data_IF_601166065384
#
_entry.id   IF_601166065384
#
_cell.length_a   1.000
_cell.length_b   1.000
_cell.length_c   1.000
_cell.angle_alpha   90.00
_cell.angle_beta   90.00
_cell.angle_gamma   90.00
#
_symmetry.space_group_name_H-M   'P 1'
#
loop_
_entity.id
_entity.type
_entity.pdbx_description
1 polymer ?
#
# COMPACT_ATOMS: atom_id res chain seq x y z
N UNK A 1 -10.40 -7.19 11.44
CA UNK A 1 -10.85 -8.05 10.90
C UNK A 1 -12.16 -9.29 11.79
N UNK A 2 -12.94 -9.66 10.97
CA UNK A 2 -13.93 -10.58 11.82
C UNK A 2 -13.43 -12.29 11.96
N UNK A 3 -14.05 -12.72 13.07
CA UNK A 3 -13.68 -14.55 12.73
C UNK A 3 -15.36 -14.31 12.87
N UNK A 4 -15.41 -15.66 12.47
CA UNK A 4 -16.94 -16.16 12.31
C UNK A 4 -16.69 -17.52 12.41
N UNK A 5 -17.43 -18.44 13.79
CA UNK A 5 -17.70 -19.61 13.78
C UNK A 5 -19.01 -20.37 13.57
N UNK A 6 -19.46 -21.31 13.16
CA UNK A 6 -20.58 -22.37 12.74
C UNK A 6 -20.15 -23.78 13.35
N UNK A 7 -20.72 -23.73 14.52
CA UNK A 7 -20.67 -25.86 14.95
C UNK A 7 -21.85 -26.17 13.88
N UNK A 8 -21.10 -27.22 13.35
CA UNK A 8 -21.82 -28.32 12.38
C UNK A 8 -23.00 -29.08 13.36
N UNK A 9 -24.01 -29.12 12.72
CA UNK A 9 -24.95 -30.30 13.43
C UNK A 9 -25.49 -31.32 13.00
N UNK A 10 -24.70 -32.80 13.35
CA UNK A 10 -25.78 -33.69 12.38
C UNK A 10 -27.19 -33.34 12.04
N UNK A 11 -27.41 -33.94 10.88
CA UNK A 11 -28.89 -33.73 10.11
C UNK A 11 -29.02 -32.39 8.99
N UNK A 12 -27.93 -31.48 9.48
CA UNK A 12 -28.03 -30.34 8.84
C UNK A 12 -27.29 -30.00 7.37
N UNK A 13 -27.43 -29.88 6.67
CA UNK A 13 -26.37 -30.10 5.21
C UNK A 13 -25.67 -28.59 4.67
N UNK A 14 -26.95 -27.77 5.42
CA UNK A 14 -26.87 -26.71 4.61
C UNK A 14 -26.84 -25.08 5.74
N UNK A 15 -25.34 -24.58 5.68
CA UNK A 15 -25.08 -23.73 6.71
C UNK A 15 -24.85 -22.04 6.28
N UNK A 16 -25.67 -20.90 6.61
CA UNK A 16 -25.55 -19.71 5.97
C UNK A 16 -24.68 -18.88 7.06
N UNK A 17 -23.78 -17.78 6.41
CA UNK A 17 -22.78 -16.40 7.15
C UNK A 17 -23.34 -15.56 6.25
N UNK A 18 -24.01 -14.62 6.69
CA UNK A 18 -24.18 -13.21 6.85
C UNK A 18 -23.10 -12.01 7.22
N UNK A 19 -22.79 -11.40 6.96
CA UNK A 19 -22.10 -10.26 7.12
C UNK A 19 -22.70 -9.17 6.55
N UNK A 20 -22.95 -8.35 7.53
CA UNK A 20 -23.27 -6.76 7.21
C UNK A 20 -22.77 -5.92 7.53
N UNK A 21 -22.05 -4.26 6.72
CA UNK A 21 -22.08 -3.54 7.20
C UNK A 21 -22.69 -2.69 8.15
N UNK A 22 -21.65 -1.95 9.00
CA UNK A 22 -22.02 -1.40 10.02
C UNK A 22 -23.17 -0.10 10.33
N UNK A 23 -23.56 0.20 8.85
CA UNK A 23 -24.31 0.78 8.44
C UNK A 23 -24.35 1.33 6.75
N UNK A 24 -25.33 1.99 6.47
CA UNK A 24 -25.52 2.30 5.01
C UNK A 24 -24.27 2.85 4.38
N UNK A 25 -23.70 3.60 5.06
CA UNK A 25 -22.51 4.97 4.72
C UNK A 25 -20.96 3.42 4.24
N UNK A 26 -21.26 2.10 5.08
CA UNK A 26 -20.46 1.37 4.45
C UNK A 26 -20.66 0.39 3.58
N UNK A 27 -19.57 0.07 2.59
CA UNK A 27 -19.65 -1.09 1.66
C UNK A 27 -18.31 -2.09 2.02
N UNK A 28 -18.39 -3.26 1.84
CA UNK A 28 -17.17 -4.30 1.50
C UNK A 28 -16.93 -3.80 0.59
N UNK A 29 -15.70 -3.46 -0.04
CA UNK A 29 -14.93 -3.53 -1.07
C UNK A 29 -14.39 -4.39 -1.66
N UNK A 30 -13.20 -5.12 -0.88
CA UNK A 30 -12.74 -6.58 -0.81
C UNK A 30 -12.21 -7.13 0.04
N UNK A 31 -12.65 -8.35 0.14
CA UNK A 31 -11.96 -9.17 1.21
C UNK A 31 -11.36 -10.87 0.97
N UNK A 32 -10.56 -11.08 1.50
CA UNK A 32 -9.30 -12.58 1.52
C UNK A 32 -10.12 -13.17 2.83
N UNK A 33 -10.92 -14.26 2.48
CA UNK A 33 -11.18 -14.75 3.97
C UNK A 33 -10.46 -16.71 3.53
N UNK A 34 -9.86 -16.90 4.90
CA UNK A 34 -9.77 -18.10 4.99
C UNK A 34 -10.45 -19.07 6.20
N UNK A 35 -11.24 -20.01 5.09
CA UNK A 35 -12.39 -20.98 5.63
C UNK A 35 -11.70 -22.18 5.97
N UNK A 36 -12.06 -22.77 7.23
CA UNK A 36 -11.30 -23.71 7.71
C UNK A 36 -12.51 -24.96 7.93
N UNK A 37 -12.26 -26.30 7.65
CA UNK A 37 -13.02 -27.29 7.80
C UNK A 37 -13.26 -28.37 7.05
N UNK A 38 -13.92 -29.17 7.01
CA UNK A 38 -13.88 -30.49 6.55
C UNK A 38 -15.32 -30.77 5.72
N UNK A 39 -14.99 -31.12 4.23
CA UNK A 39 -16.26 -31.85 3.21
C UNK A 39 -17.38 -30.85 3.28
N UNK A 40 -17.56 -29.69 2.57
CA UNK A 40 -18.28 -28.69 2.21
C UNK A 40 -17.96 -27.88 1.04
N UNK A 41 -18.94 -27.29 -0.09
CA UNK A 41 -18.56 -26.57 -1.19
C UNK A 41 -19.43 -25.20 -0.10
N UNK A 42 -18.46 -23.89 -0.82
CA UNK A 42 -18.71 -22.62 -0.38
C UNK A 42 -19.40 -22.18 -1.50
N UNK A 43 -20.61 -21.22 -1.33
CA UNK A 43 -21.44 -20.78 -2.77
C UNK A 43 -21.31 -18.99 -1.92
N UNK A 44 -21.51 -18.04 -2.53
CA UNK A 44 -21.87 -17.00 -2.71
C UNK A 44 -23.34 -16.69 -3.25
N UNK A 45 -24.04 -16.36 -1.99
CA UNK A 45 -25.49 -16.73 -2.15
C UNK A 45 -26.15 -15.58 -3.34
N UNK A 46 -25.44 -14.22 -3.14
CA UNK A 46 -25.83 -12.75 -3.90
C UNK A 46 -24.61 -12.50 -4.85
N UNK A 47 -24.74 -12.82 -6.22
CA UNK A 47 -23.67 -12.39 -7.19
C UNK A 47 -24.01 -10.88 -7.27
N UNK A 48 -23.22 -10.30 -8.19
CA UNK A 48 -23.91 -8.66 -8.53
C UNK A 48 -24.49 -8.72 -9.56
N UNK A 49 -24.79 -9.99 -10.36
CA UNK A 49 -25.78 -9.96 -11.14
C UNK A 49 -26.95 -10.60 -10.80
N UNK A 50 -27.47 -10.75 -9.52
CA UNK A 50 -28.54 -11.46 -9.25
C UNK A 50 -29.49 -12.55 -9.59
N UNK A 51 -28.92 -13.79 -9.77
CA UNK A 51 -29.96 -14.68 -9.56
C UNK A 51 -28.84 -16.01 -8.99
N UNK A 52 -28.00 -16.21 -9.53
CA UNK A 52 -27.29 -17.89 -9.09
C UNK A 52 -26.75 -18.00 -7.99
N UNK A 53 -26.23 -18.59 -7.14
CA UNK A 53 -25.11 -19.20 -6.14
C UNK A 53 -23.90 -19.41 -7.00
N UNK A 54 -22.59 -18.68 -6.66
CA UNK A 54 -21.51 -18.91 -7.63
C UNK A 54 -21.32 -19.72 -6.70
N UNK A 55 -20.33 -21.21 -7.14
CA UNK A 55 -19.27 -21.77 -6.17
C UNK A 55 -18.01 -21.16 -5.94
N UNK A 56 -17.29 -20.55 -4.88
CA UNK A 56 -16.31 -20.46 -4.78
C UNK A 56 -15.34 -21.24 -4.43
N UNK A 57 -15.01 -22.21 -3.64
CA UNK A 57 -14.34 -23.06 -3.41
C UNK A 57 -14.97 -24.72 -2.89
N UNK A 58 -14.43 -25.55 -2.89
CA UNK A 58 -14.68 -26.42 -2.14
C UNK A 58 -13.02 -27.10 -1.40
N UNK A 59 -14.01 -28.02 -0.32
CA UNK A 59 -13.34 -28.15 1.18
C UNK A 59 -13.14 -29.41 1.51
N UNK A 60 -12.27 -30.24 1.24
CA UNK A 60 -12.05 -31.50 1.23
C UNK A 60 -11.04 -31.96 2.42
N UNK A 61 -11.38 -33.33 3.32
CA UNK A 61 -10.13 -33.28 4.27
C UNK A 61 -10.21 -35.21 3.91
N UNK A 62 -8.70 -35.40 3.47
CA UNK A 62 -7.90 -36.68 2.68
C UNK A 62 -8.38 -38.07 4.17
N UNK A 63 -7.51 -37.16 5.23
CA UNK A 63 -7.36 -37.81 6.50
C UNK A 63 -7.91 -37.44 7.83
N UNK A 64 -9.13 -38.26 8.86
CA UNK A 64 -9.53 -37.79 9.89
C UNK A 64 -8.55 -37.02 10.95
N UNK A 65 -7.54 -37.57 10.72
CA UNK A 65 -6.39 -36.38 11.47
C UNK A 65 -5.97 -35.58 11.25
N UNK A 66 -6.38 -34.61 9.52
CA UNK A 66 -5.55 -33.30 9.42
C UNK A 66 -5.97 -32.30 11.20
N UNK A 67 -5.03 -31.73 11.27
CA UNK A 67 -4.75 -30.60 12.63
C UNK A 67 -5.06 -29.18 11.49
N UNK A 68 -5.71 -28.28 12.22
CA UNK A 68 -5.98 -27.00 11.51
C UNK A 68 -4.63 -26.28 11.54
N UNK A 69 -3.73 -27.01 12.22
CA UNK A 69 -2.31 -25.95 11.89
C UNK A 69 -2.29 -26.41 10.34
N UNK A 70 -1.81 -27.67 10.05
CA UNK A 70 -1.50 -28.22 8.66
C UNK A 70 -2.45 -27.98 7.71
N UNK A 71 -3.87 -27.16 7.83
CA UNK A 71 -4.72 -26.86 7.10
C UNK A 71 -4.28 -25.57 6.83
N UNK A 72 -3.98 -24.85 7.56
CA UNK A 72 -3.60 -22.73 7.50
C UNK A 72 -2.38 -23.06 6.65
N UNK A 73 -1.62 -24.48 6.82
CA UNK A 73 -0.19 -23.10 5.65
C UNK A 73 -0.90 -23.40 4.72
N UNK A 74 -1.23 -24.24 4.06
CA UNK A 74 -1.56 -24.11 2.48
C UNK A 74 -2.73 -24.01 1.93
N UNK A 75 -3.56 -23.49 2.59
CA UNK A 75 -5.26 -23.04 2.26
C UNK A 75 -5.43 -23.33 0.93
N UNK A 76 -5.53 -24.39 0.29
CA UNK A 76 -6.03 -24.77 -1.06
C UNK A 76 -6.94 -25.21 -1.40
N UNK A 77 -8.10 -25.90 -0.36
CA UNK A 77 -9.03 -26.74 -0.83
C UNK A 77 -9.02 -27.99 0.42
N UNK A 78 -7.63 -28.40 0.80
CA UNK A 78 -7.49 -29.25 1.97
C UNK A 78 -7.65 -28.78 3.34
N UNK A 79 -8.71 -28.90 4.12
CA UNK A 79 -9.31 -29.07 5.10
C UNK A 79 -8.99 -27.16 5.48
N UNK A 80 -8.89 -26.31 4.42
CA UNK A 80 -8.97 -24.94 4.12
C UNK A 80 -9.38 -24.54 2.87
N UNK A 81 -9.85 -23.69 2.86
CA UNK A 81 -9.68 -22.79 1.96
C UNK A 81 -9.64 -21.45 1.88
N UNK A 82 -8.66 -20.12 1.04
CA UNK A 82 -8.81 -19.00 0.53
C UNK A 82 -9.69 -18.73 -0.34
N UNK A 83 -10.67 -17.69 0.09
CA UNK A 83 -11.80 -16.88 -1.11
C UNK A 83 -11.63 -15.75 -1.34
N UNK A 84 -11.68 -14.86 -1.97
CA UNK A 84 -11.39 -13.45 -2.41
C UNK A 84 -12.82 -13.03 -3.11
N UNK A 85 -13.42 -12.18 -2.53
CA UNK A 85 -14.50 -11.74 -2.85
C UNK A 85 -14.55 -10.53 -2.56
N UNK A 86 -14.66 -10.32 -4.37
CA UNK A 86 -15.12 -9.02 -4.63
C UNK A 86 -16.49 -8.20 -4.67
N UNK A 87 -16.66 -8.31 -3.59
CA UNK A 87 -18.19 -7.38 -3.16
C UNK A 87 -17.95 -6.01 -2.83
N UNK A 88 -18.83 -5.14 -4.18
CA UNK A 88 -19.23 -3.89 -3.46
C UNK A 88 -20.01 -3.88 -2.87
N UNK A 89 -20.48 -4.09 -2.18
CA UNK A 89 -22.04 -4.25 -1.57
C UNK A 89 -22.18 -3.89 0.14
N UNK A 90 -23.13 -4.27 0.76
CA UNK A 90 -23.52 -3.83 2.35
C UNK A 90 -23.14 -4.92 2.97
N UNK A 91 -23.98 -5.98 2.15
CA UNK A 91 -23.93 -7.03 2.84
C UNK A 91 -23.17 -8.41 2.09
N UNK A 92 -22.32 -9.94 2.43
CA UNK A 92 -22.11 -10.59 2.02
C UNK A 92 -22.49 -11.94 2.62
N UNK A 93 -23.47 -12.73 1.96
CA UNK A 93 -23.84 -13.62 1.84
C UNK A 93 -22.86 -15.28 1.37
N UNK A 94 -22.55 -16.18 2.53
CA UNK A 94 -22.34 -16.90 2.17
C UNK A 94 -22.77 -18.03 2.57
N UNK A 95 -22.96 -19.03 1.60
CA UNK A 95 -23.56 -21.25 1.70
C UNK A 95 -22.55 -21.69 1.87
N UNK A 96 -22.66 -22.55 2.94
CA UNK A 96 -21.70 -23.80 2.88
C UNK A 96 -22.53 -25.10 3.03
N UNK A 97 -22.56 -25.99 1.79
CA UNK A 97 -23.07 -27.22 1.52
C UNK A 97 -22.29 -28.21 1.77
N UNK A 98 -22.73 -28.84 2.85
CA UNK A 98 -21.96 -30.21 3.34
C UNK A 98 -21.89 -31.38 2.39
N UNK A 99 -20.98 -32.03 1.82
CA UNK A 99 -20.80 -33.34 1.54
C UNK A 99 -22.09 -34.32 1.89
N UNK A 100 -22.85 -35.44 1.44
CA UNK A 100 -23.22 -36.64 1.97
C UNK A 100 -24.43 -36.03 3.01
N UNK A 101 -25.41 -36.75 3.00
CA UNK A 101 -26.73 -36.92 4.01
C UNK A 101 -26.22 -37.34 5.39
N UNK A 102 -25.75 -36.44 6.02
CA UNK A 102 -26.83 -36.77 7.87
C UNK A 102 -25.98 -37.71 8.28
N UNK A 103 -25.38 -38.54 8.37
CA UNK A 103 -24.76 -39.96 9.18
C UNK A 103 -23.83 -39.76 9.19
N UNK A 104 -22.86 -38.52 9.23
CA UNK A 104 -21.48 -38.71 10.59
C UNK A 104 -22.06 -38.12 11.63
N UNK A 105 -21.98 -39.66 12.75
CA UNK A 105 -22.08 -39.86 13.61
C UNK A 105 -20.64 -39.16 14.27
N UNK A 106 -21.11 -37.75 14.84
CA UNK A 106 -20.27 -37.40 15.94
C UNK A 106 -20.36 -38.26 16.89
N UNK A 107 -19.01 -38.95 16.73
CA UNK A 107 -19.31 -39.90 17.71
C UNK A 107 -18.08 -39.09 19.20
N UNK A 108 -18.80 -38.80 19.82
CA UNK A 108 -18.65 -37.78 20.69
C UNK A 108 -17.04 -38.04 21.68
N UNK A 109 -16.77 -39.68 21.19
CA UNK A 109 -15.28 -39.92 21.91
C UNK A 109 -14.03 -39.89 20.95
N UNK A 110 -14.50 -39.30 19.74
CA UNK A 110 -13.01 -39.68 18.68
C UNK A 110 -12.19 -38.40 19.12
N UNK A 111 -10.91 -38.05 19.15
CA UNK A 111 -10.24 -37.50 18.99
C UNK A 111 -9.79 -36.53 17.25
N UNK A 112 -11.00 -36.32 16.79
CA UNK A 112 -11.33 -35.62 15.11
C UNK A 112 -10.81 -34.06 15.90
N UNK A 113 -10.13 -34.03 15.04
CA UNK A 113 -10.02 -32.63 14.53
C UNK A 113 -11.31 -31.69 14.78
N UNK A 114 -11.38 -30.46 15.07
CA UNK A 114 -12.39 -29.24 15.25
C UNK A 114 -12.88 -29.23 13.83
N UNK A 115 -12.22 -29.45 12.73
CA UNK A 115 -12.47 -29.01 10.98
C UNK A 115 -13.57 -29.81 10.97
N UNK A 116 -14.02 -31.02 11.84
CA UNK A 116 -15.14 -32.29 11.16
C UNK A 116 -16.46 -31.64 11.91
N UNK A 117 -16.23 -30.58 12.99
CA UNK A 117 -17.45 -30.01 13.74
C UNK A 117 -17.78 -28.60 13.29
N UNK A 118 -16.65 -28.00 13.08
CA UNK A 118 -16.92 -26.40 12.58
C UNK A 118 -16.29 -25.80 11.62
N UNK A 119 -17.24 -24.83 10.84
CA UNK A 119 -16.33 -23.84 9.93
C UNK A 119 -16.28 -22.47 10.50
N UNK A 120 -15.02 -22.33 10.71
CA UNK A 120 -14.00 -21.15 10.48
C UNK A 120 -13.86 -20.19 9.58
N UNK A 121 -14.67 -19.25 9.40
CA UNK A 121 -14.29 -18.25 8.38
C UNK A 121 -13.33 -16.71 9.16
N UNK A 122 -11.93 -16.94 9.16
CA UNK A 122 -11.04 -15.70 9.19
C UNK A 122 -10.84 -14.96 8.06
N UNK A 123 -11.05 -13.85 8.48
CA UNK A 123 -10.73 -12.63 7.28
C UNK A 123 -9.27 -12.38 7.74
N UNK A 124 -8.45 -12.42 6.05
CA UNK A 124 -6.90 -12.37 5.75
C UNK A 124 -6.43 -10.95 6.03
N UNK A 125 -7.29 -10.21 5.43
CA UNK A 125 -7.62 -8.75 4.90
C UNK A 125 -8.90 -8.16 4.17
N UNK A 126 -9.19 -7.08 4.94
CA UNK A 126 -10.21 -6.17 4.21
C UNK A 126 -10.41 -4.69 4.07
N UNK A 127 -10.96 -4.59 2.61
CA UNK A 127 -11.21 -3.66 2.40
C UNK A 127 -12.71 -3.10 2.31
N UNK A 128 -12.65 -1.50 3.40
CA UNK A 128 -13.99 -1.19 3.90
C UNK A 128 -13.95 -0.04 3.59
N UNK A 129 -14.73 0.53 2.46
CA UNK A 129 -15.31 1.48 1.59
C UNK A 129 -16.59 2.26 2.42
N UNK A 130 -16.56 3.50 2.82
CA UNK A 130 -17.36 4.29 3.71
C UNK A 130 -17.42 5.74 2.39
N UNK A 131 -18.58 6.31 2.50
CA UNK A 131 -18.99 7.60 2.20
C UNK A 131 -19.99 8.18 3.40
N UNK A 132 -20.58 9.20 2.41
CA UNK A 132 -21.24 10.57 3.15
C UNK A 132 -22.37 10.70 2.25
N UNK A 133 -23.59 9.89 2.94
CA UNK A 133 -24.59 9.79 2.33
C UNK A 133 -25.83 10.98 2.37
N UNK A 134 -25.09 12.28 2.60
CA UNK A 134 -26.55 13.27 2.90
C UNK A 134 -26.63 13.71 1.51
N UNK A 135 -25.52 13.57 0.68
CA UNK A 135 -25.64 14.28 -0.89
C UNK A 135 -25.74 12.90 -1.61
N UNK A 136 -26.06 12.46 -3.07
CA UNK A 136 -25.92 11.74 -3.98
C UNK A 136 -24.72 12.02 -4.28
N UNK A 137 -24.40 13.39 -4.98
CA UNK A 137 -23.07 13.92 -5.45
C UNK A 137 -22.28 14.69 -4.69
N UNK A 138 -21.29 15.37 -4.90
CA UNK A 138 -20.78 16.97 -4.94
C UNK A 138 -21.60 17.58 -5.76
N UNK A 139 -22.36 17.93 -6.65
CA UNK A 139 -22.50 18.75 -7.58
C UNK A 139 -23.92 19.14 -6.45
N UNK A 140 -24.52 17.89 -5.93
CA UNK A 140 -25.70 18.00 -5.22
C UNK A 140 -25.40 18.79 -3.82
N UNK A 141 -24.27 19.18 -3.34
CA UNK A 141 -23.62 20.05 -2.09
C UNK A 141 -24.34 21.46 -2.19
N UNK A 142 -23.74 21.88 -3.67
CA UNK A 142 -24.06 23.15 -3.82
C UNK A 142 -25.27 23.89 -3.72
N UNK A 143 -26.29 23.18 -3.68
CA UNK A 143 -28.09 23.37 -3.79
C UNK A 143 -28.16 23.84 -1.86
N UNK A 144 -27.46 22.90 -1.11
CA UNK A 144 -27.85 22.50 0.15
C UNK A 144 -26.23 22.17 1.17
N UNK A 145 -25.84 23.53 1.51
CA UNK A 145 -24.72 23.90 2.27
C UNK A 145 -24.97 23.11 3.95
N UNK A 146 -25.91 23.10 4.74
CA UNK A 146 -26.34 22.87 5.54
C UNK A 146 -25.77 21.07 6.44
N UNK A 147 -25.78 20.92 4.84
CA UNK A 147 -25.34 18.89 5.75
C UNK A 147 -23.74 18.79 4.93
N UNK A 148 -23.35 19.78 4.28
CA UNK A 148 -22.48 19.36 3.21
C UNK A 148 -20.78 19.31 4.42
N UNK A 149 -20.50 18.30 4.44
CA UNK A 149 -19.59 17.29 5.34
C UNK A 149 -18.39 17.97 5.01
N UNK A 150 -17.68 18.49 4.19
CA UNK A 150 -16.52 19.26 3.74
C UNK A 150 -16.05 20.30 4.52
N UNK A 151 -16.06 20.39 5.40
CA UNK A 151 -16.12 21.94 6.36
C UNK A 151 -14.63 22.96 6.49
N UNK A 152 -13.83 22.06 5.87
CA UNK A 152 -11.88 22.57 5.93
C UNK A 152 -12.15 23.32 4.81
N UNK A 153 -11.56 24.35 4.72
CA UNK A 153 -11.41 25.68 4.24
C UNK A 153 -10.42 25.08 2.44
N UNK A 154 -9.74 24.09 3.12
CA UNK A 154 -8.86 23.56 2.10
C UNK A 154 -8.79 22.29 1.63
N UNK A 155 -10.37 21.92 1.34
CA UNK A 155 -10.67 20.42 0.79
C UNK A 155 -11.91 20.49 0.24
N UNK A 156 -11.84 19.87 -0.52
CA UNK A 156 -12.36 19.43 -1.72
C UNK A 156 -13.21 18.28 -1.41
N UNK A 157 -14.97 18.34 -2.53
CA UNK A 157 -15.90 16.68 -2.91
C UNK A 157 -15.25 16.01 -3.67
N UNK A 158 -15.27 14.91 -3.00
CA UNK A 158 -14.65 13.72 -4.19
C UNK A 158 -15.84 12.70 -4.52
N UNK A 159 -16.82 12.67 -5.42
CA UNK A 159 -17.67 12.02 -6.16
C UNK A 159 -16.94 10.17 -5.85
N UNK A 160 -17.95 9.42 -5.44
CA UNK A 160 -17.46 7.96 -5.50
C UNK A 160 -18.35 7.40 -6.48
N UNK A 161 -17.32 7.24 -7.63
CA UNK A 161 -17.06 6.63 -9.20
C UNK A 161 -17.32 5.16 -8.94
N UNK A 162 -16.70 4.37 -7.97
CA UNK A 162 -16.45 3.37 -8.30
C UNK A 162 -17.24 2.14 -7.19
N UNK A 163 -18.46 2.52 -6.65
CA UNK A 163 -19.15 1.52 -5.75
C UNK A 163 -20.75 1.90 -6.43
N UNK A 164 -21.73 0.88 -6.05
CA UNK A 164 -23.25 1.42 -6.47
C UNK A 164 -24.10 1.99 -5.29
N UNK A 165 -23.02 2.65 -4.66
CA UNK A 165 -23.62 3.50 -3.48
C UNK A 165 -23.10 5.05 -3.68
N UNK A 166 -24.28 5.95 -4.05
CA UNK A 166 -24.47 6.73 -4.34
C UNK A 166 -23.59 7.95 -3.03
N UNK A 167 -22.84 8.65 -2.71
CA UNK A 167 -22.26 9.47 -1.68
C UNK A 167 -21.00 10.09 -2.22
N UNK A 168 -20.29 10.83 -1.63
CA UNK A 168 -19.03 11.23 -1.45
C UNK A 168 -17.95 11.42 -0.28
N UNK A 169 -16.65 11.24 -0.29
CA UNK A 169 -15.84 11.72 0.39
C UNK A 169 -15.46 13.09 0.55
N UNK A 170 -14.40 13.83 1.26
CA UNK A 170 -13.71 15.02 1.24
C UNK A 170 -12.54 14.83 1.62
N UNK A 171 -11.80 15.26 1.34
CA UNK A 171 -10.30 15.19 0.58
C UNK A 171 -9.61 16.73 1.13
N UNK A 172 -8.35 16.52 1.38
CA UNK A 172 -7.45 17.89 1.33
C UNK A 172 -7.07 18.07 -0.03
N UNK A 173 -7.46 19.64 -0.18
CA UNK A 173 -6.80 20.02 -1.72
C UNK A 173 -5.13 19.51 -1.91
N UNK A 174 -4.64 19.48 -3.16
CA UNK A 174 -3.11 18.98 -3.16
C UNK A 174 -2.40 19.94 -2.13
N UNK A 175 -1.31 19.80 -1.54
CA UNK A 175 -0.46 20.21 -0.51
C UNK A 175 -1.18 20.22 0.92
N UNK A 176 -2.26 19.96 1.28
CA UNK A 176 -2.98 20.11 2.34
C UNK A 176 -2.89 18.28 2.83
N UNK A 177 -3.08 18.29 4.26
CA UNK A 177 -3.25 17.08 4.80
C UNK A 177 -3.46 17.19 5.98
N UNK A 178 -4.60 16.33 6.62
CA UNK A 178 -5.51 16.31 7.96
C UNK A 178 -6.41 15.52 7.92
N UNK A 179 -8.17 16.23 8.64
CA UNK A 179 -8.94 16.02 8.35
C UNK A 179 -9.98 16.95 7.90
N UNK A 180 -10.67 16.54 6.68
CA UNK A 180 -11.38 17.70 5.94
C UNK A 180 -12.48 17.84 6.40
N UNK A 181 -13.00 16.91 7.20
CA UNK A 181 -14.31 17.10 8.05
C UNK A 181 -14.30 17.93 9.62
N UNK A 182 -13.07 18.48 9.89
CA UNK A 182 -13.40 19.71 10.92
C UNK A 182 -12.99 20.97 10.12
N UNK A 183 -13.06 21.79 11.05
CA UNK A 183 -12.68 22.79 10.77
C UNK A 183 -11.19 23.17 10.88
N UNK A 184 -10.69 23.80 9.97
CA UNK A 184 -8.89 24.00 9.98
C UNK A 184 -8.31 22.92 9.66
N UNK A 185 -8.91 21.51 9.88
CA UNK A 185 -8.77 20.10 9.85
C UNK A 185 -7.53 19.76 8.28
N UNK A 186 -7.47 20.44 7.66
CA UNK A 186 -6.63 20.65 6.21
C UNK A 186 -5.64 21.80 6.77
N UNK A 187 -4.54 21.44 6.83
CA UNK A 187 -3.27 22.40 7.24
C UNK A 187 -2.12 21.91 5.98
N UNK A 188 -1.15 22.83 5.69
CA UNK A 188 0.02 22.26 5.25
C UNK A 188 0.61 21.86 6.03
N UNK A 189 1.74 20.59 5.07
CA UNK A 189 2.36 19.70 5.56
C UNK A 189 3.65 20.63 6.43
N UNK A 190 3.51 20.57 7.79
CA UNK A 190 4.80 21.12 8.67
C UNK A 190 5.45 20.16 8.99
N UNK A 191 5.38 18.69 9.10
CA UNK A 191 6.31 17.92 9.42
C UNK A 191 7.87 17.93 8.87
N UNK A 192 8.42 18.42 8.12
CA UNK A 192 9.90 18.51 7.62
C UNK A 192 10.45 19.22 8.28
N UNK A 193 11.48 18.60 9.39
CA UNK A 193 12.39 19.95 10.06
C UNK A 193 13.77 19.31 8.98
N UNK A 194 14.28 20.46 8.54
CA UNK A 194 15.56 20.93 7.94
C UNK A 194 16.42 20.64 8.74
N UNK A 195 16.86 20.09 9.93
CA UNK A 195 17.75 20.34 10.69
C UNK A 195 17.65 18.70 11.56
N UNK A 196 18.51 17.83 11.38
CA UNK A 196 18.88 16.70 12.12
C UNK A 196 18.73 16.96 13.46
N UNK A 197 17.86 16.51 14.54
CA UNK A 197 17.70 16.88 15.38
C UNK A 197 18.63 16.00 16.74
N UNK A 198 18.83 14.70 16.42
CA UNK A 198 20.20 14.27 17.03
C UNK A 198 21.72 14.83 16.56
N UNK A 199 22.75 14.56 17.01
CA UNK A 199 23.59 15.04 16.56
C UNK A 199 24.68 13.74 15.67
N UNK A 200 24.76 12.55 16.85
CA UNK A 200 25.35 11.62 15.90
C UNK A 200 23.87 10.30 15.61
N UNK A 201 23.84 10.32 14.23
CA UNK A 201 22.94 9.13 13.42
C UNK A 201 23.48 7.56 12.84
N UNK A 202 23.13 7.09 13.12
CA UNK A 202 24.16 5.71 11.82
C UNK A 202 23.11 6.37 10.42
N UNK A 203 24.09 6.23 9.57
CA UNK A 203 23.93 6.43 8.27
C UNK A 203 24.46 5.21 7.24
N UNK A 204 24.09 4.22 7.58
CA UNK A 204 24.22 2.74 6.91
C UNK A 204 23.42 1.62 7.30
N UNK A 205 22.76 0.75 6.43
CA UNK A 205 22.29 -0.41 7.06
C UNK A 205 23.39 -1.46 6.10
N UNK A 206 24.12 -2.13 6.24
CA UNK A 206 24.79 -3.14 6.13
C UNK A 206 25.83 -2.34 4.76
N UNK A 207 25.46 -2.66 3.36
CA UNK A 207 26.52 -2.07 2.49
C UNK A 207 25.63 -0.39 1.87
N UNK A 208 24.30 -0.71 2.45
CA UNK A 208 23.14 1.14 1.74
C UNK A 208 23.40 1.96 2.49
N UNK A 209 23.87 3.25 1.86
CA UNK A 209 23.89 4.44 2.78
C UNK A 209 22.45 4.99 2.88
N UNK A 210 22.53 5.45 4.17
CA UNK A 210 21.64 6.01 4.58
C UNK A 210 21.29 7.66 5.02
N UNK A 211 21.62 8.82 3.84
CA UNK A 211 21.94 9.83 3.74
C UNK A 211 20.49 10.60 4.29
N UNK A 212 21.15 11.97 4.83
CA UNK A 212 19.93 12.93 5.21
C UNK A 212 19.62 13.01 3.96
N UNK A 213 17.57 13.38 3.71
CA UNK A 213 16.60 13.31 4.86
C UNK A 213 16.00 12.35 5.41
N UNK A 214 16.68 11.12 4.69
CA UNK A 214 16.39 9.75 5.86
C UNK A 214 16.84 9.75 6.77
N UNK A 215 16.32 8.83 7.80
CA UNK A 215 17.02 8.44 8.87
C UNK A 215 16.85 6.73 9.78
N UNK A 216 17.73 6.00 10.59
CA UNK A 216 17.24 4.79 11.16
C UNK A 216 16.65 4.73 12.84
N UNK A 217 16.66 5.97 12.85
CA UNK A 217 16.60 6.02 14.71
C UNK A 217 15.69 8.09 14.47
N UNK A 218 14.52 8.00 15.54
CA UNK A 218 14.07 9.06 16.07
C UNK A 218 14.86 10.30 16.28
N UNK A 219 14.81 11.45 15.31
CA UNK A 219 15.78 12.62 15.48
C UNK A 219 16.67 12.45 13.75
N UNK A 220 17.04 11.66 13.41
CA UNK A 220 17.66 11.43 12.71
C UNK A 220 16.95 11.55 11.21
N UNK A 221 16.08 10.93 10.84
CA UNK A 221 14.90 11.64 9.53
C UNK A 221 14.53 12.87 9.63
N UNK A 222 14.37 13.65 8.56
CA UNK A 222 13.61 15.07 8.55
C UNK A 222 12.15 15.08 8.91
N UNK A 223 11.59 13.57 8.75
CA UNK A 223 10.15 13.85 9.00
C UNK A 223 10.01 12.15 9.19
N UNK A 224 8.39 11.96 9.74
CA UNK A 224 8.31 10.14 10.07
C UNK A 224 8.50 9.66 8.90
N UNK A 225 7.67 9.92 8.22
CA UNK A 225 7.52 9.02 6.20
C UNK A 225 9.25 8.87 5.85
N UNK A 226 9.84 9.91 6.47
CA UNK A 226 11.32 9.09 5.66
C UNK A 226 12.36 8.22 6.84
N UNK A 227 11.40 7.76 7.68
CA UNK A 227 12.39 7.11 8.77
C UNK A 227 12.07 5.66 8.32
N UNK A 228 13.00 4.62 8.08
CA UNK A 228 13.61 3.69 7.54
C UNK A 228 13.94 2.69 8.53
N UNK A 229 13.91 1.49 8.58
CA UNK A 229 13.72 0.32 9.45
C UNK A 229 15.15 -0.37 9.06
N UNK A 230 16.17 -0.59 9.87
CA UNK A 230 17.44 -1.49 9.36
C UNK A 230 17.02 -1.96 10.18
N UNK A 231 16.40 -4.06 9.12
CA UNK A 231 16.19 -5.14 10.20
C UNK A 231 17.19 -6.40 10.31
N UNK A 232 18.32 -6.01 9.32
CA UNK A 232 19.76 -6.38 9.56
C UNK A 232 21.09 -6.10 8.49
N UNK A 233 21.72 -5.50 9.99
CA UNK A 233 23.56 -4.89 9.16
C UNK A 233 23.74 -5.85 7.98
N UNK A 234 24.07 -7.02 8.28
CA UNK A 234 24.66 -8.05 7.68
C UNK A 234 23.80 -8.27 5.98
N UNK A 235 23.31 -8.50 6.21
CA UNK A 235 21.92 -8.53 4.68
C UNK A 235 21.39 -7.33 4.05
N UNK A 236 22.22 -6.21 4.55
CA UNK A 236 21.42 -5.08 4.57
C UNK A 236 19.99 -4.66 4.19
N UNK A 237 19.33 -5.52 5.15
CA UNK A 237 17.72 -5.51 5.22
C UNK A 237 17.88 -4.25 5.41
N UNK A 238 17.01 -3.06 4.90
CA UNK A 238 16.40 -1.76 4.98
C UNK A 238 15.18 -1.91 4.43
N UNK A 239 13.98 -1.55 5.55
CA UNK A 239 12.55 -1.27 4.98
C UNK A 239 12.08 0.47 5.41
N UNK A 240 10.84 0.51 4.27
CA UNK A 240 10.15 1.63 4.71
C UNK A 240 8.90 1.06 4.90
N UNK A 241 8.17 1.65 5.84
CA UNK A 241 6.73 1.35 6.24
C UNK A 241 6.73 -0.08 6.45
N UNK A 242 8.02 -0.88 6.22
CA UNK A 242 7.39 -2.64 6.48
C UNK A 242 7.15 -3.41 5.47
N UNK A 243 7.03 -2.97 4.14
CA UNK A 243 6.31 -3.25 2.99
C UNK A 243 7.10 -3.42 1.74
N UNK A 244 8.50 -2.29 1.58
CA UNK A 244 9.20 -1.96 0.56
C UNK A 244 10.80 -2.12 1.54
N UNK A 245 11.51 -2.98 0.65
CA UNK A 245 12.82 -3.23 0.73
C UNK A 245 13.47 -2.18 -0.11
N UNK A 246 14.61 -1.20 0.56
CA UNK A 246 14.82 -0.12 0.27
C UNK A 246 16.66 -0.48 -0.59
N UNK A 247 16.88 -0.82 -1.79
CA UNK A 247 18.25 -1.37 -2.52
C UNK A 247 18.71 -0.19 -2.71
N UNK A 248 18.68 0.98 -2.31
CA UNK A 248 19.71 1.98 -2.83
C UNK A 248 19.04 3.65 -2.44
N UNK A 249 19.88 4.56 -1.85
CA UNK A 249 18.74 6.28 -1.75
C UNK A 249 20.05 7.04 -2.71
N UNK A 250 19.87 7.30 -3.74
CA UNK A 250 20.75 8.49 -4.42
C UNK A 250 20.16 10.00 -4.31
N UNK A 251 20.57 10.54 -3.24
CA UNK A 251 19.91 11.60 -2.70
C UNK A 251 19.84 12.45 -3.78
N UNK A 252 21.32 12.49 -4.99
CA UNK A 252 21.17 13.64 -5.89
C UNK A 252 20.59 13.85 -7.01
N UNK A 253 20.49 12.28 -7.41
CA UNK A 253 19.10 12.28 -8.41
C UNK A 253 17.99 12.18 -7.84
N UNK A 254 17.63 12.03 -6.68
CA UNK A 254 16.35 12.01 -6.07
C UNK A 254 15.49 10.63 -6.24
N UNK A 255 16.37 9.39 -6.59
CA UNK A 255 15.42 8.15 -6.84
C UNK A 255 16.14 7.50 -5.48
N UNK A 256 15.47 6.56 -5.17
CA UNK A 256 15.30 5.36 -4.16
C UNK A 256 15.29 4.05 -4.77
N UNK A 257 15.90 3.40 -4.81
CA UNK A 257 15.61 1.49 -5.25
C UNK A 257 14.69 0.94 -3.98
N UNK A 258 13.50 0.60 -4.61
CA UNK A 258 12.52 -0.20 -3.82
C UNK A 258 12.18 -1.71 -4.29
N UNK A 259 11.96 -2.35 -3.37
CA UNK A 259 11.60 -3.72 -4.12
C UNK A 259 10.50 -4.51 -3.06
N UNK A 260 9.36 -4.22 -3.55
CA UNK A 260 7.89 -4.45 -3.16
C UNK A 260 7.99 -6.03 -2.60
N UNK A 261 7.60 -6.40 -1.40
CA UNK A 261 8.05 -7.41 -0.97
C UNK A 261 6.63 -7.99 -0.48
N UNK A 262 5.64 -7.30 -0.91
CA UNK A 262 3.93 -7.44 -0.93
C UNK A 262 3.13 -8.81 -1.53
N UNK A 263 2.69 -9.54 -1.20
CA UNK A 263 1.82 -10.60 -2.18
C UNK A 263 1.16 -9.82 -3.24
N UNK A 264 0.92 -8.74 -3.25
CA UNK A 264 -0.28 -7.91 -4.24
C UNK A 264 1.01 -7.81 -5.34
N UNK A 265 2.33 -8.00 -5.32
CA UNK A 265 3.00 -7.56 -6.26
C UNK A 265 2.97 -8.87 -7.82
N UNK A 266 2.66 -10.17 -7.28
CA UNK A 266 2.25 -10.77 -8.30
C UNK A 266 0.88 -10.79 -9.08
N UNK A 267 0.17 -10.12 -8.55
CA UNK A 267 -1.57 -9.79 -8.75
C UNK A 267 -0.92 -8.38 -9.56
N UNK A 268 -0.07 -7.14 -9.19
CA UNK A 268 0.08 -6.29 -9.83
C UNK A 268 0.71 -6.24 -11.30
N UNK A 269 1.97 -7.26 -11.20
CA UNK A 269 2.70 -7.41 -12.02
C UNK A 269 2.32 -8.45 -13.33
N UNK A 270 1.15 -9.35 -12.71
CA UNK A 270 0.86 -10.43 -13.36
C UNK A 270 0.51 -9.84 -14.88
N UNK A 271 0.99 -10.50 -15.82
CA UNK A 271 0.05 -10.21 -17.40
C UNK A 271 -0.65 -11.57 -17.62
N UNK A 272 -2.14 -10.95 -17.63
CA UNK A 272 -3.23 -11.57 -17.99
C UNK A 272 -3.61 -11.53 -19.64
N UNK A 273 -3.00 -12.58 -20.05
CA UNK A 273 -3.19 -12.82 -21.74
C UNK A 273 -4.68 -13.55 -22.05
N UNK A 274 -5.71 -12.91 -22.63
CA UNK A 274 -6.81 -13.59 -22.91
C UNK A 274 -6.65 -14.70 -23.64
N UNK A 275 -6.80 -16.06 -23.69
CA UNK A 275 -7.14 -16.90 -23.92
C UNK A 275 -5.48 -18.07 -24.06
N UNK A 276 -4.98 -17.31 -23.23
CA UNK A 276 -3.15 -18.03 -22.90
C UNK A 276 -3.30 -18.38 -21.50
N UNK A 277 -2.89 -19.70 -21.38
CA UNK A 277 -2.61 -20.19 -19.98
C UNK A 277 -1.94 -19.39 -19.23
N UNK A 278 -2.26 -19.07 -17.44
CA UNK A 278 -1.37 -17.88 -16.92
C UNK A 278 0.00 -17.99 -16.92
N UNK A 279 0.83 -17.66 -17.76
CA UNK A 279 2.03 -18.28 -17.83
C UNK A 279 3.23 -17.02 -17.59
N UNK A 280 2.64 -15.91 -17.29
CA UNK A 280 3.44 -14.92 -16.95
C UNK A 280 3.45 -14.25 -15.46
N UNK A 281 4.23 -14.92 -14.99
CA UNK A 281 3.98 -13.68 -13.30
C UNK A 281 5.47 -12.54 -13.34
N UNK A 282 4.90 -11.84 -12.76
CA UNK A 282 5.43 -10.20 -12.52
C UNK A 282 6.61 -10.80 -11.29
N UNK A 283 7.76 -10.46 -11.80
CA UNK A 283 8.55 -10.48 -10.77
C UNK A 283 8.98 -9.29 -9.76
N UNK A 284 8.90 -8.03 -10.30
CA UNK A 284 8.54 -6.79 -9.93
C UNK A 284 9.87 -6.46 -9.06
N UNK A 285 10.87 -7.21 -9.48
CA UNK A 285 12.10 -7.33 -8.57
C UNK A 285 12.91 -5.70 -8.27
N UNK A 286 12.64 -4.74 -8.50
CA UNK A 286 12.48 -3.65 -8.47
C UNK A 286 12.24 -1.90 -9.14
N UNK A 287 12.23 -1.39 -8.26
CA UNK A 287 11.79 0.20 -9.52
C UNK A 287 12.35 0.99 -8.57
N UNK A 288 12.58 2.28 -9.28
CA UNK A 288 13.05 3.38 -8.71
C UNK A 288 12.25 4.13 -8.73
N UNK A 289 11.98 4.90 -7.46
CA UNK A 289 10.75 5.90 -7.11
C UNK A 289 11.36 7.74 -6.77
N UNK A 290 11.16 8.40 -7.36
CA UNK A 290 11.61 9.65 -6.42
C UNK A 290 10.49 10.00 -5.34
N UNK A 291 11.19 11.28 -4.99
CA UNK A 291 10.13 11.64 -3.17
C UNK A 291 10.12 13.30 -3.34
N UNK A 292 9.61 13.81 -3.03
CA UNK A 292 8.85 15.24 -2.70
C UNK A 292 9.03 15.30 -1.21
N UNK A 293 9.77 16.46 -0.12
CA UNK A 293 10.44 16.78 0.71
C UNK A 293 9.01 16.77 1.96
N UNK A 294 8.33 18.18 0.91
CA UNK A 294 7.04 18.35 1.07
C UNK A 294 5.99 18.79 0.05
N UNK A 295 4.79 18.87 -0.02
CA UNK A 295 3.57 18.96 -0.83
C UNK A 295 3.66 20.26 -0.96
N UNK A 296 4.94 21.57 -1.46
CA UNK A 296 5.15 22.76 -1.76
C UNK A 296 5.29 22.84 -3.31
N UNK A 297 5.11 23.75 -4.19
CA UNK A 297 5.86 24.76 -5.12
C UNK A 297 7.32 24.91 -4.27
N UNK A 298 8.38 25.13 -5.59
CA UNK A 298 9.66 25.59 -5.41
C UNK A 298 9.46 27.13 -4.35
N UNK A 299 8.24 28.35 -5.14
CA UNK A 299 8.26 28.89 -4.81
C UNK A 299 7.53 29.55 -3.37
N UNK A 300 6.24 28.66 -3.13
CA UNK A 300 5.76 28.48 -1.87
C UNK A 300 7.27 27.83 -0.55
N UNK A 301 8.27 26.72 -1.15
CA UNK A 301 9.04 26.37 -0.09
C UNK A 301 9.76 27.50 -0.18
N UNK A 302 10.33 28.13 -0.48
CA UNK A 302 11.40 29.48 -0.68
C UNK A 302 10.99 30.50 0.43
N UNK A 303 9.69 30.86 0.42
CA UNK A 303 8.97 31.83 1.43
C UNK A 303 8.82 30.94 3.11
N UNK A 304 8.81 30.05 2.83
CA UNK A 304 8.99 29.33 4.22
C UNK A 304 10.72 28.93 4.48
N UNK A 305 11.23 29.93 5.28
CA UNK A 305 12.45 30.13 5.28
C UNK A 305 13.09 29.19 6.81
N UNK A 306 12.12 28.91 7.33
CA UNK A 306 12.34 27.92 8.49
C UNK A 306 11.95 26.63 8.18
N UNK A 307 11.49 26.12 7.36
CA UNK A 307 11.21 24.71 6.69
C UNK A 307 11.62 24.50 5.50
N UNK A 308 12.08 25.26 4.71
CA UNK A 308 12.55 24.77 3.67
C UNK A 308 14.09 24.28 3.35
N UNK A 309 13.90 22.85 2.90
CA UNK A 309 14.71 21.97 3.06
C UNK A 309 15.82 21.69 2.54
N UNK A 310 16.29 22.56 0.93
CA UNK A 310 17.38 23.16 -0.23
C UNK A 310 18.20 23.70 1.09
N UNK A 311 19.19 22.92 2.18
CA UNK A 311 19.61 23.61 2.96
C UNK A 311 20.81 24.21 2.50
N UNK A 312 21.93 23.31 1.79
CA UNK A 312 22.63 23.74 1.05
C UNK A 312 22.84 24.86 -0.21
N UNK A 313 23.90 26.04 0.01
CA UNK A 313 23.89 26.90 -0.39
C UNK A 313 24.07 26.75 -2.00
N UNK A 314 24.53 25.60 -2.43
CA UNK A 314 24.98 25.03 -3.94
C UNK A 314 23.97 24.26 -3.99
N UNK A 315 22.52 24.50 -3.77
CA UNK A 315 21.39 23.68 -4.08
C UNK A 315 20.32 24.60 -4.72
N UNK A 316 19.39 23.41 -5.91
CA UNK A 316 18.32 24.81 -6.04
C UNK A 316 17.15 23.52 -5.71
N UNK A 317 16.15 24.22 -6.13
CA UNK A 317 14.80 23.71 -5.87
C UNK A 317 14.33 23.07 -7.29
N UNK A 318 13.85 21.63 -7.06
CA UNK A 318 13.15 20.94 -7.82
C UNK A 318 11.73 20.76 -8.21
N UNK A 319 11.08 20.76 -8.91
CA UNK A 319 9.44 20.24 -9.01
C UNK A 319 9.48 19.21 -9.38
N UNK A 320 8.40 18.42 -8.44
CA UNK A 320 8.19 16.51 -8.31
C UNK A 320 7.41 16.50 -9.54
N UNK A 321 6.98 15.72 -10.64
CA UNK A 321 5.70 15.74 -10.99
C UNK A 321 5.38 14.06 -11.18
N UNK A 322 4.00 13.70 -10.91
CA UNK A 322 3.85 12.37 -11.64
C UNK A 322 3.30 12.48 -12.95
N UNK A 323 2.66 11.36 -13.66
CA UNK A 323 2.19 11.44 -15.03
C UNK A 323 0.91 12.75 -14.38
N UNK A 324 0.41 12.24 -13.38
CA UNK A 324 -1.39 12.94 -13.67
C UNK A 324 -1.17 14.68 -12.49
N UNK A 325 -0.34 14.62 -11.60
CA UNK A 325 -0.51 15.67 -11.00
C UNK A 325 1.21 15.85 -10.06
N UNK A 326 1.57 17.32 -10.03
CA UNK A 326 2.24 17.94 -9.02
C UNK A 326 2.10 17.54 -7.51
N UNK A 327 3.80 16.68 -7.26
CA UNK A 327 3.68 16.22 -6.13
C UNK A 327 4.17 16.96 -5.39
N UNK A 328 5.09 17.66 -5.01
CA UNK A 328 5.73 18.42 -4.40
C UNK A 328 7.07 18.89 -4.85
N UNK A 329 7.74 19.53 -3.84
CA UNK A 329 9.40 19.66 -4.06
C UNK A 329 10.66 18.79 -3.71
N UNK A 330 11.54 18.84 -4.56
CA UNK A 330 13.01 17.81 -3.91
C UNK A 330 13.98 19.00 -4.01
N UNK A 331 15.54 18.78 -3.69
CA UNK A 331 16.46 19.99 -3.64
C UNK A 331 17.23 18.67 -4.57
N UNK A 332 18.46 19.61 -5.26
CA UNK A 332 19.03 19.36 -5.90
C UNK A 332 20.65 19.88 -6.04
N UNK A 333 21.68 19.64 -5.77
CA UNK A 333 22.78 20.39 -6.48
C UNK A 333 22.61 21.20 -7.68
N UNK A 334 23.49 22.60 -7.49
CA UNK A 334 23.36 23.37 -8.69
C UNK A 334 24.66 22.68 -9.43
N UNK A 335 23.95 23.39 -10.74
CA UNK A 335 25.88 22.53 -11.81
C UNK A 335 26.86 22.95 -11.50
N UNK A 336 27.45 21.53 -11.76
CA UNK A 336 28.93 21.51 -11.14
C UNK A 336 29.44 21.99 -9.37
N UNK A 337 28.24 21.30 -8.93
CA UNK A 337 28.50 20.94 -7.16
C UNK A 337 27.84 18.80 -7.73
N UNK A 338 28.26 18.32 -6.62
CA UNK A 338 27.69 17.08 -6.14
C UNK A 338 27.63 17.10 -5.05
N UNK A 339 26.91 16.14 -4.40
CA UNK A 339 26.56 15.32 -3.07
C UNK A 339 25.17 15.96 -2.20
N UNK A 340 25.16 16.11 -1.30
CA UNK A 340 23.61 15.91 -0.46
C UNK A 340 23.32 17.97 0.01
N UNK A 341 22.29 18.34 -1.24
CA UNK A 341 21.44 19.33 -0.52
C UNK A 341 20.55 19.48 0.06
N UNK A 342 20.58 18.43 1.37
CA UNK A 342 19.73 18.74 2.30
C UNK A 342 20.52 19.20 3.43
N UNK A 343 21.73 19.26 3.47
CA UNK A 343 22.31 19.70 4.44
C UNK A 343 23.19 20.67 4.26
N UNK A 344 24.40 21.33 5.04
CA UNK A 344 24.51 22.45 4.86
C UNK A 344 25.68 22.11 4.18
N UNK A 345 26.59 22.95 3.16
CA UNK A 345 27.82 22.36 2.41
C UNK A 345 27.67 21.54 1.99
N UNK A 346 26.65 20.86 1.88
CA UNK A 346 26.64 18.91 1.92
C UNK A 346 26.80 19.03 -0.40
N UNK A 347 26.42 20.05 -0.71
CA UNK A 347 27.11 20.33 -2.34
C UNK A 347 28.11 20.83 -2.13
N UNK A 348 29.28 19.90 -3.25
CA UNK A 348 30.94 20.52 -2.81
C UNK A 348 30.83 20.44 -4.79
N UNK A 349 32.08 21.20 -5.02
CA UNK A 349 32.11 21.52 -5.85
C UNK A 349 33.63 20.31 -6.59
N UNK A 350 32.99 19.85 -7.73
CA UNK A 350 34.16 18.66 -8.51
C UNK A 350 34.98 19.39 -9.60
N UNK A 351 36.57 19.50 -9.29
CA UNK A 351 37.29 19.98 -9.76
C UNK A 351 37.05 19.09 -11.74
N UNK A 352 36.46 19.74 -12.70
CA UNK A 352 37.24 19.19 -13.97
C UNK A 352 38.12 19.23 -14.09
N UNK A 353 39.15 18.48 -14.05
CA UNK A 353 40.18 18.25 -14.59
C UNK A 353 40.08 17.05 -15.04
N UNK A 354 40.23 17.27 -16.43
CA UNK A 354 40.49 15.85 -17.71
C UNK A 354 41.31 15.25 -17.03
N UNK A 355 41.14 14.48 -16.57
CA UNK A 355 42.86 13.66 -16.59
C UNK A 355 42.98 13.15 -18.43
N UNK A 356 44.39 13.35 -18.71
CA UNK A 356 44.69 13.38 -19.84
C UNK A 356 44.46 11.83 -20.22
N UNK A 357 43.47 11.26 -20.87
CA UNK A 357 43.44 10.29 -21.81
C UNK A 357 45.00 10.04 -22.83
N UNK A 358 45.79 9.05 -23.01
CA UNK A 358 46.68 9.16 -23.73
C UNK A 358 45.99 8.83 -25.04
N UNK A 359 45.78 9.83 -25.80
CA UNK A 359 45.61 10.04 -27.28
C UNK A 359 46.10 11.14 -27.61
N UNK A 360 47.86 10.89 -27.90
CA UNK A 360 48.50 11.80 -28.86
C UNK A 360 48.00 11.57 -29.97
N UNK A 361 47.35 11.82 -30.89
CA UNK A 361 47.38 11.86 -32.87
C UNK A 361 47.26 13.85 -33.27
N UNK A 362 48.28 13.71 -33.66
CA UNK A 362 48.92 14.57 -34.57
C UNK A 362 48.33 16.00 -34.97
N UNK A 363 48.56 17.21 -34.82
CA UNK A 363 48.12 18.40 -35.43
C UNK A 363 48.64 18.61 -37.13
N UNK A 364 47.33 18.84 -37.74
CA UNK A 364 47.91 19.29 -39.45
C UNK A 364 47.86 20.49 -38.89
N UNK A 365 49.13 20.87 -39.40
CA UNK A 365 49.44 22.30 -39.77
C UNK A 365 50.55 22.69 -40.25
N UNK A 366 51.60 21.30 -40.73
CA UNK A 366 52.45 21.35 -41.34
C UNK A 366 52.44 21.20 -42.97
N UNK A 367 51.65 22.08 -43.82
CA UNK A 367 51.64 22.51 -45.18
C UNK A 367 51.46 23.88 -45.30
N UNK A 368 52.20 24.33 -45.99
CA UNK A 368 52.03 25.52 -46.86
C UNK A 368 53.06 27.06 -45.46
N UNK A 369 54.72 26.93 -46.01
CA UNK A 369 55.22 27.59 -46.15
C UNK A 369 56.77 27.11 -45.93
#
# INVERSE_FOLDING_TARGET
MFSHSISMKSNVSVYNMSWDAPGKSFTLGYARLNITGCDFDIYQVLDQSGNVPAKLCNVTCPNRGITEDIARQDCNGTGCCSIDVPIRAQTLQLMFVRHGKGAVELDAQSNQSSLWSTINVTTVYAVILWRILDQPTCASTFDNRTNYACISEHSKCMDGYFAPILGYNCLCDGGYQGNPYILDGCSRDRGYNPFQQKDVCDRKCGSIDVPYPFGLEEGCAARKSFQLNCTNMLSSSLQLNDEYHVTYINVSNGLMGVEDTTDYKQYMYGMRVTQEPQLYIGSGESASVQWAVANLTCLEAQQNISGYACVSINSTCLGVNSTDDYIGYRCSCTLGFQGNPYIQDGCQGYNLCPSPSPFRSRSFSDLTK
#
